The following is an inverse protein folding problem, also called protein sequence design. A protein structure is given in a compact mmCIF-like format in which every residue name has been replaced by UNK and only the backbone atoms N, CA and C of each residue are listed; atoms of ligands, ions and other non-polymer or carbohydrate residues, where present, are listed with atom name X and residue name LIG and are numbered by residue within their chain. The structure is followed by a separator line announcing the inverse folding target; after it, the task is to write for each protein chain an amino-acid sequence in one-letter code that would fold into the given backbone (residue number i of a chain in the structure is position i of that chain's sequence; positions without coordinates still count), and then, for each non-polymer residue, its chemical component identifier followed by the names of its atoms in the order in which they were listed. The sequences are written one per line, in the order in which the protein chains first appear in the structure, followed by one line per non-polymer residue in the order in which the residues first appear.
data_IF_805447292681
#
_entry.id   IF_805447292681
#
_cell.length_a   1.000
_cell.length_b   1.000
_cell.length_c   1.000
_cell.angle_alpha   90.00
_cell.angle_beta   90.00
_cell.angle_gamma   90.00
#
_symmetry.space_group_name_H-M   'P 1'
#
loop_
_entity.id
_entity.type
_entity.pdbx_description
1 polymer ?
#
# COMPACT_ATOMS: atom_id res chain seq x y z
N UNK A 1 -19.88 -16.61 -8.67
CA UNK A 1 -18.54 -16.27 -8.20
C UNK A 1 -18.46 -14.57 -8.26
N UNK A 2 -19.56 -14.19 -7.31
CA UNK A 2 -19.19 -12.72 -6.86
C UNK A 2 -19.06 -11.92 -5.18
N UNK A 3 -18.68 -12.90 -4.52
CA UNK A 3 -18.50 -12.42 -2.64
C UNK A 3 -17.01 -12.40 -3.05
N UNK A 4 -15.74 -12.81 -3.83
CA UNK A 4 -14.67 -13.07 -3.93
C UNK A 4 -14.27 -12.09 -4.57
N UNK A 5 -14.78 -11.28 -5.42
CA UNK A 5 -14.20 -9.95 -6.15
C UNK A 5 -13.34 -8.52 -5.29
N UNK A 6 -14.57 -7.79 -4.67
CA UNK A 6 -13.78 -7.14 -3.76
C UNK A 6 -12.94 -6.74 -2.47
N UNK A 7 -13.32 -8.42 -1.78
CA UNK A 7 -12.77 -8.81 -0.73
C UNK A 7 -10.72 -9.15 -1.57
N UNK A 8 -11.12 -9.60 -2.86
CA UNK A 8 -10.01 -9.97 -3.31
C UNK A 8 -8.77 -8.66 -3.77
N UNK A 9 -9.76 -7.53 -4.39
CA UNK A 9 -9.57 -6.20 -4.91
C UNK A 9 -8.45 -5.53 -3.35
N UNK A 10 -9.50 -5.18 -2.19
CA UNK A 10 -9.01 -4.63 -1.26
C UNK A 10 -7.54 -5.36 -0.57
N UNK A 11 -7.04 -7.11 -0.35
CA UNK A 11 -6.13 -7.68 0.23
C UNK A 11 -5.19 -7.20 -1.04
N UNK A 12 -5.23 -7.44 -2.05
CA UNK A 12 -4.58 -7.09 -2.96
C UNK A 12 -3.84 -5.27 -3.18
N UNK A 13 -4.84 -5.11 -3.05
CA UNK A 13 -4.12 -3.92 -2.81
C UNK A 13 -3.22 -3.40 -1.59
N UNK A 14 -4.02 -3.99 -0.43
CA UNK A 14 -3.33 -3.64 0.61
C UNK A 14 -1.81 -4.37 0.88
N UNK A 15 -1.79 -5.91 0.01
CA UNK A 15 -0.05 -6.48 -0.25
C UNK A 15 0.56 -5.52 -1.16
N UNK A 16 0.04 -4.60 -1.79
CA UNK A 16 1.01 -4.30 -3.10
C UNK A 16 1.54 -2.86 -2.22
N UNK A 17 1.11 -2.17 -1.45
CA UNK A 17 0.90 -1.24 -0.95
C UNK A 17 2.24 -1.74 0.32
N UNK A 18 1.75 -2.54 1.40
CA UNK A 18 3.04 -3.25 2.12
C UNK A 18 4.05 -3.54 1.08
N UNK A 19 4.19 -4.48 -0.03
CA UNK A 19 5.15 -4.38 -0.57
C UNK A 19 6.13 -3.15 -1.26
N UNK A 20 5.48 -1.96 -1.71
CA UNK A 20 5.99 -0.80 -2.12
C UNK A 20 6.62 -0.16 -0.70
N UNK A 21 5.87 0.25 0.49
CA UNK A 21 6.48 0.58 1.56
C UNK A 21 7.71 -0.42 2.13
N UNK A 22 7.60 -1.64 2.13
CA UNK A 22 8.84 -2.33 2.22
C UNK A 22 10.22 -1.71 1.73
N UNK A 23 10.03 -1.76 0.22
CA UNK A 23 10.67 -1.70 -0.62
C UNK A 23 11.84 -0.13 -0.13
N UNK A 24 10.84 0.70 0.22
CA UNK A 24 11.46 2.44 1.05
C UNK A 24 12.04 1.99 1.80
N UNK A 25 11.55 1.13 3.08
CA UNK A 25 12.47 0.55 4.27
C UNK A 25 13.70 0.23 3.76
N UNK A 26 13.64 -0.62 3.22
CA UNK A 26 15.16 -1.93 3.00
C UNK A 26 15.61 -0.72 1.72
N UNK A 27 15.06 0.04 1.31
CA UNK A 27 16.41 1.10 0.40
C UNK A 27 17.13 2.26 0.81
N UNK A 28 16.22 2.14 2.09
CA UNK A 28 16.67 3.34 3.70
C UNK A 28 17.55 2.83 4.17
N UNK A 29 17.99 1.34 4.75
CA UNK A 29 18.81 0.92 5.36
C UNK A 29 20.46 1.08 4.94
N UNK A 30 20.39 1.20 3.06
CA UNK A 30 21.47 0.92 2.50
C UNK A 30 22.09 2.31 1.89
N UNK A 31 21.42 3.46 2.25
CA UNK A 31 21.74 4.91 1.70
C UNK A 31 21.67 5.96 2.58
N UNK A 32 22.68 6.58 3.57
CA UNK A 32 22.58 7.44 4.20
C UNK A 32 22.17 9.28 2.96
N UNK A 33 21.13 9.28 3.01
CA UNK A 33 20.57 10.00 2.57
C UNK A 33 19.20 10.61 3.17
N UNK A 34 19.68 11.96 3.03
CA UNK A 34 18.56 13.48 3.48
C UNK A 34 17.47 13.28 3.11
N UNK A 35 16.32 12.48 2.02
CA UNK A 35 15.73 12.93 1.64
C UNK A 35 14.01 12.22 2.25
N UNK A 36 13.49 12.99 2.87
CA UNK A 36 12.18 12.51 3.28
C UNK A 36 11.66 11.34 3.50
N UNK A 37 12.30 10.20 3.49
CA UNK A 37 12.18 8.82 3.93
C UNK A 37 10.53 9.06 4.91
N UNK A 38 9.55 8.15 3.58
CA UNK A 38 8.30 7.46 4.19
C UNK A 38 8.46 6.72 5.12
N UNK A 39 8.65 6.79 6.59
CA UNK A 39 8.65 5.62 7.20
C UNK A 39 7.79 4.98 7.80
N UNK A 40 6.43 5.53 8.19
CA UNK A 40 5.24 5.01 8.55
C UNK A 40 4.04 5.49 8.12
N UNK A 41 2.93 4.88 8.72
CA UNK A 41 1.54 5.51 8.03
C UNK A 41 1.34 7.10 8.49
N UNK A 42 2.01 7.03 9.12
CA UNK A 42 1.91 8.67 9.51
C UNK A 42 2.23 10.20 8.99
N UNK A 43 3.74 9.39 8.26
CA UNK A 43 4.87 10.27 7.10
C UNK A 43 3.36 10.18 5.76
N UNK A 44 2.87 8.92 5.57
CA UNK A 44 2.36 8.82 4.29
C UNK A 44 0.80 9.65 4.64
N UNK A 45 -0.02 10.06 5.51
CA UNK A 45 -0.99 10.61 6.06
C UNK A 45 -0.80 11.55 5.80
N UNK A 46 0.23 12.62 6.28
CA UNK A 46 0.92 13.54 6.18
C UNK A 46 1.14 14.29 4.95
N UNK A 47 2.06 13.36 3.83
CA UNK A 47 2.19 13.37 2.86
C UNK A 47 0.92 13.77 2.31
N UNK A 48 0.31 12.88 1.82
CA UNK A 48 -0.86 12.98 1.30
C UNK A 48 -2.54 13.48 1.94
N UNK A 49 -1.79 14.67 2.52
CA UNK A 49 -3.31 15.17 3.56
C UNK A 49 -4.60 14.24 3.43
N UNK A 50 -4.41 13.05 4.45
CA UNK A 50 -5.42 12.61 4.69
C UNK A 50 -5.22 12.07 6.44
N UNK A 51 -5.98 11.45 6.79
CA UNK A 51 -6.03 10.91 8.13
C UNK A 51 -5.15 9.01 8.17
N UNK A 52 -4.53 9.50 9.35
CA UNK A 52 -4.03 7.88 9.30
C UNK A 52 -4.56 7.26 9.51
N UNK A 53 -6.43 7.28 9.84
CA UNK A 53 -6.86 5.99 9.82
C UNK A 53 -7.57 5.47 8.67
N UNK A 54 -7.30 6.45 7.49
CA UNK A 54 -7.75 5.67 5.75
C UNK A 54 -6.54 5.27 5.62
N UNK A 55 -4.68 5.88 6.24
CA UNK A 55 -3.99 4.81 5.39
C UNK A 55 -4.22 3.59 6.25
N UNK A 56 -4.23 3.55 7.37
CA UNK A 56 -4.62 1.85 8.40
C UNK A 56 -4.78 1.20 7.82
N UNK A 57 -6.19 2.09 7.75
CA UNK A 57 -7.41 0.68 6.90
C UNK A 57 -7.28 0.27 5.82
N UNK A 58 -6.23 0.76 4.82
CA UNK A 58 -6.33 0.57 3.19
C UNK A 58 -5.31 -0.31 3.69
N UNK A 59 -4.19 -0.59 4.09
CA UNK A 59 -3.14 -1.13 4.41
C UNK A 59 -3.37 -2.22 5.45
N UNK A 60 -4.40 -2.30 5.95
CA UNK A 60 -5.17 -3.32 6.35
C UNK A 60 -6.17 -3.93 5.61
N UNK A 61 -6.49 -3.23 4.84
CA UNK A 61 -7.78 -3.94 4.10
C UNK A 61 -9.28 -4.03 4.69
N UNK A 62 -9.48 -3.16 5.64
CA UNK A 62 -10.53 -2.61 6.76
C UNK A 62 -11.67 -2.28 5.66
N UNK A 63 -11.37 -1.73 4.74
CA UNK A 63 -12.12 -0.41 4.03
C UNK A 63 -11.30 -0.34 2.29
N UNK A 64 -12.51 -0.38 1.31
CA UNK A 64 -11.76 0.29 -0.07
C UNK A 64 -11.70 1.15 -0.51
N UNK A 65 -10.81 1.57 0.03
CA UNK A 65 -10.17 3.08 -0.86
C UNK A 65 -10.44 3.52 -2.09
N UNK A 66 -11.49 4.17 -2.01
CA UNK A 66 -11.74 4.76 -3.35
C UNK A 66 -10.37 5.23 -4.17
N UNK A 67 -10.29 5.12 -5.56
CA UNK A 67 -9.11 5.48 -6.47
C UNK A 67 -8.29 7.27 -6.14
N UNK A 68 -9.24 7.97 -5.68
CA UNK A 68 -8.35 9.25 -5.23
C UNK A 68 -7.67 9.18 -4.29
N UNK A 69 -8.07 8.58 -2.69
CA UNK A 69 -7.28 8.03 -1.75
C UNK A 69 -6.20 6.78 -2.05
N UNK A 70 -6.04 5.64 -3.18
CA UNK A 70 -5.62 5.06 -3.30
C UNK A 70 -4.00 5.88 -4.26
N UNK A 71 -4.42 6.75 -4.92
CA UNK A 71 -3.62 7.65 -5.79
C UNK A 71 -2.85 8.36 -4.92
N UNK A 72 -3.61 9.05 -3.90
CA UNK A 72 -2.91 9.91 -2.78
C UNK A 72 -2.01 9.49 -1.94
N UNK A 73 -2.15 8.26 -1.82
CA UNK A 73 -1.07 7.17 -0.87
C UNK A 73 0.24 6.99 -1.74
N UNK A 74 -0.06 6.62 -3.01
CA UNK A 74 0.83 5.94 -3.76
C UNK A 74 1.71 6.74 -3.95
N UNK A 75 1.23 7.95 -4.44
CA UNK A 75 2.00 9.61 -4.60
C UNK A 75 3.02 9.88 -3.38
N UNK A 76 2.00 9.71 -2.27
CA UNK A 76 2.77 10.42 -0.77
C UNK A 76 3.95 9.53 -0.60
N UNK A 77 4.03 8.16 -1.38
CA UNK A 77 5.17 7.08 -0.98
C UNK A 77 5.97 7.44 -1.93
N UNK A 78 6.17 8.62 -2.87
CA UNK A 78 7.21 8.35 -4.10
C UNK A 78 7.08 7.54 -5.13
N UNK A 79 5.96 6.61 -5.17
CA UNK A 79 5.73 5.71 -6.26
C UNK A 79 4.74 6.30 -7.14
N UNK A 80 5.01 5.93 -8.59
CA UNK A 80 3.96 6.12 -9.90
C UNK A 80 2.46 4.94 -9.57
N UNK A 81 1.42 5.19 -9.91
CA UNK A 81 0.34 4.20 -10.14
C UNK A 81 0.75 2.65 -11.08
N UNK A 82 2.05 3.16 -12.17
CA UNK A 82 2.19 1.76 -12.90
C UNK A 82 3.06 0.73 -11.64
N UNK A 83 3.84 1.45 -11.06
CA UNK A 83 4.73 0.97 -10.14
C UNK A 83 3.90 -0.04 -8.91
N UNK A 84 2.82 0.78 -8.49
CA UNK A 84 1.92 -0.39 -8.05
C UNK A 84 1.25 -1.52 -8.71
N UNK A 85 1.04 -0.97 -10.10
CA UNK A 85 0.08 -2.06 -10.51
C UNK A 85 1.11 -2.69 -11.47
N UNK A 86 2.34 -2.71 -11.45
CA UNK A 86 3.34 -3.81 -11.42
C UNK A 86 3.05 -5.26 -10.42
N UNK A 87 3.42 -4.83 -9.00
CA UNK A 87 2.83 -5.26 -8.12
C UNK A 87 1.87 -5.68 -7.87
N UNK A 88 0.81 -5.09 -8.28
CA UNK A 88 -0.86 -5.56 -7.88
C UNK A 88 -1.17 -6.91 -8.85
N UNK A 89 -0.24 -6.96 -10.21
CA UNK A 89 -0.78 -7.72 -11.18
C UNK A 89 0.34 -9.01 -10.58
N UNK A 90 1.13 -8.45 -9.87
CA UNK A 90 2.37 -10.06 -9.83
C UNK A 90 1.69 -10.90 -8.72
N UNK A 91 0.58 -10.49 -7.50
CA UNK A 91 0.03 -10.77 -6.53
C UNK A 91 -0.37 -12.34 -6.84
N UNK A 92 0.02 -13.46 -6.06
CA UNK A 92 -0.23 -14.48 -6.22
C UNK A 92 -1.48 -14.89 -5.53
N UNK A 93 -2.66 -15.92 -5.35
CA UNK A 93 -3.22 -16.47 -4.27
C UNK A 93 -3.05 -16.90 -3.41
N UNK A 94 -1.81 -17.90 -3.06
CA UNK A 94 -0.76 -18.04 -1.93
C UNK A 94 -0.68 -16.56 -1.08
N UNK A 95 -0.45 -15.49 -1.66
CA UNK A 95 -0.22 -14.02 -0.84
C UNK A 95 -1.29 -13.60 -0.39
N UNK A 96 -2.53 -14.20 -1.04
CA UNK A 96 -3.62 -13.50 -0.46
C UNK A 96 -4.11 -14.31 0.80
N UNK A 97 -4.25 -15.67 0.08
CA UNK A 97 -4.40 -16.88 1.28
C UNK A 97 -3.53 -16.43 3.09
N UNK A 98 -2.45 -16.22 2.74
CA UNK A 98 -1.56 -16.00 3.91
C UNK A 98 -1.97 -15.02 4.62
N UNK A 99 -2.04 -13.49 3.80
CA UNK A 99 -2.79 -11.89 4.20
C UNK A 99 -4.10 -12.66 5.19
N UNK A 100 -4.56 -13.24 4.72
CA UNK A 100 -6.18 -13.55 5.28
C UNK A 100 -5.66 -14.64 6.92
N UNK A 101 -5.05 -15.10 6.57
CA UNK A 101 -4.40 -15.85 8.27
C UNK A 101 -3.63 -15.06 9.21
N UNK A 102 -2.65 -13.31 8.86
CA UNK A 102 -2.52 -12.58 9.84
C UNK A 102 -3.37 -11.71 11.03
#
# INVERSE_FOLDING_TARGET
MKENSTEHIKIKTAISLKKLLASIQNSAQVKNADNSIVKSYNDIALNADIRKATVSNTFNANSIADSTTLILIIEAMGFSLTDFAKIYDSIKDSEILTFKKS
#
